data_IF_979050457324
#
_entry.id   IF_979050457324
#
_cell.length_a   1.000
_cell.length_b   1.000
_cell.length_c   1.000
_cell.angle_alpha   90.00
_cell.angle_beta   90.00
_cell.angle_gamma   90.00
#
_symmetry.space_group_name_H-M   'P 1'
#
loop_
_entity.id
_entity.type
_entity.pdbx_description
1 polymer ?
#
# COMPACT_ATOMS: atom_id res chain seq x y z
N UNK A 1 16.65 -24.29 2.16
CA UNK A 1 16.28 -23.64 1.16
C UNK A 1 15.88 -24.67 0.18
N UNK A 2 15.62 -26.20 0.31
CA UNK A 2 14.80 -26.75 -0.76
C UNK A 2 12.99 -26.83 -0.19
N UNK A 3 12.81 -26.20 1.38
CA UNK A 3 11.53 -26.32 1.42
C UNK A 3 10.74 -24.83 1.10
N UNK A 4 11.18 -23.84 0.13
CA UNK A 4 11.08 -22.79 -0.55
C UNK A 4 10.90 -23.12 -1.97
N UNK A 5 11.41 -24.16 -2.55
CA UNK A 5 11.44 -24.40 -4.22
C UNK A 5 9.84 -25.62 -4.02
N UNK A 6 9.60 -25.70 -3.05
CA UNK A 6 8.31 -26.43 -3.28
C UNK A 6 6.81 -26.26 -2.74
N UNK A 7 7.13 -24.93 -2.74
CA UNK A 7 5.71 -24.20 -2.77
C UNK A 7 5.52 -23.54 -4.34
N UNK A 8 6.11 -24.32 -5.36
CA UNK A 8 5.58 -24.60 -6.81
C UNK A 8 3.98 -24.29 -6.82
N UNK A 9 3.43 -23.12 -6.73
CA UNK A 9 2.30 -22.88 -7.51
C UNK A 9 1.32 -23.76 -7.37
N UNK A 10 0.43 -23.95 -6.02
CA UNK A 10 -0.68 -24.55 -6.22
C UNK A 10 -1.91 -23.67 -6.52
N UNK A 11 -2.48 -23.98 -7.27
CA UNK A 11 -3.46 -23.63 -7.44
C UNK A 11 -4.60 -22.94 -6.07
N UNK A 12 -5.05 -21.93 -6.54
CA UNK A 12 -5.42 -21.32 -5.04
C UNK A 12 -7.25 -21.17 -4.96
N UNK A 13 -7.98 -22.01 -4.73
CA UNK A 13 -9.22 -22.07 -4.83
C UNK A 13 -10.03 -21.52 -3.66
N UNK A 14 -10.69 -20.48 -3.13
CA UNK A 14 -12.24 -20.02 -2.41
C UNK A 14 -13.28 -19.86 -2.96
N UNK A 15 -14.28 -19.95 -1.91
CA UNK A 15 -15.63 -20.00 -2.52
C UNK A 15 -16.06 -18.77 -1.47
N UNK A 16 -17.05 -18.24 -2.16
CA UNK A 16 -17.54 -17.03 -0.95
C UNK A 16 -18.96 -16.75 -0.95
N UNK A 17 -20.06 -17.09 0.30
CA UNK A 17 -21.09 -16.87 0.04
C UNK A 17 -21.49 -15.47 1.15
N UNK A 18 -22.74 -14.90 1.01
CA UNK A 18 -22.80 -13.80 1.99
C UNK A 18 -22.45 -13.79 3.38
N UNK A 19 -22.28 -15.20 4.23
CA UNK A 19 -21.85 -15.37 5.40
C UNK A 19 -20.68 -16.22 5.92
N UNK A 20 -20.05 -16.46 4.07
CA UNK A 20 -18.71 -17.31 4.83
C UNK A 20 -17.87 -17.27 3.26
N UNK A 21 -16.70 -17.19 3.93
CA UNK A 21 -15.32 -17.48 3.14
C UNK A 21 -14.80 -18.59 3.62
N UNK A 22 -14.47 -19.66 3.02
CA UNK A 22 -13.44 -21.10 2.77
C UNK A 22 -12.39 -20.88 1.48
N UNK A 23 -11.10 -21.33 1.76
CA UNK A 23 -10.16 -21.97 0.69
C UNK A 23 -10.62 -23.42 0.44
N UNK A 24 -10.36 -24.13 -0.40
CA UNK A 24 -10.62 -25.42 -0.55
C UNK A 24 -9.76 -25.68 -1.63
N UNK A 25 -9.87 -27.57 -1.52
CA UNK A 25 -9.01 -28.03 -2.38
C UNK A 25 -9.86 -29.22 -3.30
N UNK A 26 -9.48 -29.52 -4.53
CA UNK A 26 -9.76 -30.17 -4.96
C UNK A 26 -10.93 -31.43 -5.04
N UNK A 27 -10.37 -31.97 -3.60
CA UNK A 27 -11.01 -33.10 -3.04
C UNK A 27 -12.34 -32.38 -2.44
N UNK A 28 -12.60 -31.45 -2.24
CA UNK A 28 -13.76 -30.44 -1.18
C UNK A 28 -14.58 -29.97 -2.51
N UNK A 29 -14.16 -30.23 -3.66
CA UNK A 29 -14.88 -29.25 -4.65
C UNK A 29 -16.51 -29.70 -4.66
N UNK A 30 -16.65 -31.37 -4.34
CA UNK A 30 -18.09 -32.05 -4.47
C UNK A 30 -18.83 -31.33 -3.28
N UNK A 31 -18.20 -30.86 -2.05
CA UNK A 31 -18.94 -30.35 -1.09
C UNK A 31 -19.23 -28.98 -1.70
N UNK A 32 -18.14 -27.74 -1.79
CA UNK A 32 -19.15 -26.39 -3.09
C UNK A 32 -19.95 -26.48 -3.72
N UNK A 33 -19.97 -28.09 -4.51
CA UNK A 33 -21.39 -28.45 -5.21
C UNK A 33 -22.81 -28.51 -4.37
N UNK A 34 -22.33 -29.04 -3.69
CA UNK A 34 -23.57 -29.21 -3.08
C UNK A 34 -23.63 -28.23 -1.68
N UNK A 35 -23.51 -27.30 -1.83
CA UNK A 35 -23.61 -26.11 -0.50
C UNK A 35 -25.30 -25.38 -1.20
N UNK A 36 -26.06 -25.80 -0.26
CA UNK A 36 -27.42 -25.09 -0.03
C UNK A 36 -27.74 -23.42 0.09
N UNK A 37 -26.63 -22.87 -0.56
CA UNK A 37 -27.23 -21.27 -0.53
C UNK A 37 -27.83 -20.70 -1.35
N UNK A 38 -28.85 -20.11 -1.54
CA UNK A 38 -30.32 -19.34 -1.57
C UNK A 38 -29.73 -18.40 -1.92
N UNK A 39 -28.40 -17.65 -1.35
CA UNK A 39 -27.98 -16.04 -1.33
C UNK A 39 -27.20 -16.38 -3.00
N UNK A 40 -26.57 -17.53 -3.29
CA UNK A 40 -25.62 -17.70 -4.46
C UNK A 40 -23.78 -18.03 -3.73
N UNK A 41 -23.54 -18.88 -4.69
CA UNK A 41 -21.86 -18.99 -3.70
C UNK A 41 -20.94 -18.14 -5.33
N UNK A 42 -19.96 -16.93 -5.17
CA UNK A 42 -19.08 -16.96 -5.78
C UNK A 42 -17.68 -17.58 -5.78
N UNK A 43 -17.29 -18.83 -6.43
CA UNK A 43 -16.06 -19.37 -6.72
C UNK A 43 -15.00 -18.27 -7.03
N UNK A 44 -14.07 -18.47 -6.78
CA UNK A 44 -12.51 -17.80 -7.20
C UNK A 44 -11.36 -19.10 -7.35
N UNK A 45 -11.33 -19.03 -8.41
CA UNK A 45 -9.76 -19.80 -8.91
C UNK A 45 -8.65 -19.07 -9.46
N UNK A 46 -7.52 -19.25 -8.91
CA UNK A 46 -6.49 -18.61 -9.25
C UNK A 46 -5.35 -19.74 -9.70
N UNK A 47 -5.11 -19.45 -10.94
CA UNK A 47 -3.99 -20.67 -11.78
C UNK A 47 -4.57 -21.61 -11.91
N UNK A 48 -5.62 -21.77 -12.72
CA UNK A 48 -6.26 -23.19 -12.74
C UNK A 48 -5.77 -24.19 -13.95
N UNK A 49 -5.41 -25.24 -13.51
CA UNK A 49 -4.89 -25.88 -13.69
C UNK A 49 -5.85 -27.74 -15.01
N UNK A 50 -5.44 -28.47 -15.10
CA UNK A 50 -5.86 -29.44 -16.25
C UNK A 50 -6.62 -29.86 -15.33
N UNK A 51 -6.24 -30.36 -14.19
CA UNK A 51 -7.20 -31.33 -13.22
C UNK A 51 -8.70 -30.74 -12.76
N UNK A 52 -8.30 -29.24 -12.38
CA UNK A 52 -9.15 -28.80 -11.82
C UNK A 52 -10.57 -27.85 -13.60
N UNK A 53 -9.69 -28.15 -14.25
CA UNK A 53 -10.96 -27.91 -15.42
C UNK A 53 -11.58 -29.21 -15.88
N UNK A 54 -10.97 -30.16 -15.89
CA UNK A 54 -11.14 -31.85 -15.83
C UNK A 54 -13.00 -32.12 -15.24
N UNK A 55 -12.82 -31.76 -13.69
CA UNK A 55 -13.11 -32.23 -12.83
C UNK A 55 -14.59 -30.69 -12.79
N UNK A 56 -14.35 -29.74 -12.81
CA UNK A 56 -15.12 -28.39 -12.71
C UNK A 56 -16.38 -28.49 -13.64
N UNK A 57 -15.58 -28.96 -14.91
CA UNK A 57 -16.62 -28.87 -16.20
C UNK A 57 -18.00 -29.69 -16.41
N UNK A 58 -17.29 -31.16 -15.75
CA UNK A 58 -18.63 -32.24 -15.62
C UNK A 58 -19.75 -31.50 -14.68
N UNK A 59 -18.55 -31.32 -13.32
CA UNK A 59 -19.72 -30.71 -11.85
C UNK A 59 -20.47 -29.94 -12.49
N UNK A 60 -20.44 -28.88 -12.86
CA UNK A 60 -21.08 -27.65 -12.76
C UNK A 60 -21.87 -27.38 -14.36
N UNK A 61 -21.55 -28.16 -15.47
CA UNK A 61 -22.38 -27.78 -16.51
C UNK A 61 -21.56 -27.03 -17.39
N UNK A 62 -20.62 -26.75 -17.16
CA UNK A 62 -19.56 -25.38 -17.88
C UNK A 62 -18.88 -26.18 -19.31
N UNK A 63 -19.67 -25.30 -20.20
CA UNK A 63 -19.05 -26.11 -21.72
C UNK A 63 -17.42 -25.86 -21.51
N UNK A 64 -17.25 -26.81 -22.32
CA UNK A 64 -15.31 -26.95 -22.36
C UNK A 64 -14.71 -26.02 -22.75
N UNK A 65 -15.57 -24.86 -24.06
CA UNK A 65 -14.86 -24.01 -24.75
C UNK A 65 -15.11 -22.68 -23.97
N UNK A 66 -15.53 -22.98 -22.57
CA UNK A 66 -15.21 -21.31 -21.88
C UNK A 66 -13.96 -21.75 -21.10
N UNK A 67 -13.53 -22.94 -20.13
CA UNK A 67 -11.75 -23.36 -19.85
C UNK A 67 -11.21 -23.11 -21.44
N UNK A 68 -11.49 -23.89 -23.06
CA UNK A 68 -10.49 -23.67 -23.68
C UNK A 68 -10.24 -21.75 -24.04
N UNK A 69 -11.33 -21.27 -23.97
CA UNK A 69 -11.15 -19.46 -24.13
C UNK A 69 -10.45 -19.24 -23.28
N UNK A 70 -10.46 -19.72 -21.34
CA UNK A 70 -9.60 -18.82 -20.97
C UNK A 70 -8.51 -19.50 -21.09
N UNK A 71 -8.19 -20.65 -21.37
CA UNK A 71 -7.03 -21.19 -21.46
C UNK A 71 -6.04 -20.29 -22.70
N UNK A 72 -6.50 -20.21 -23.95
CA UNK A 72 -5.79 -19.76 -24.79
C UNK A 72 -5.12 -18.39 -24.59
N UNK A 73 -4.42 -18.33 -25.38
CA UNK A 73 -4.05 -16.71 -25.10
C UNK A 73 -4.70 -15.61 -26.38
N UNK A 74 -4.73 -14.22 -26.09
CA UNK A 74 -5.06 -13.64 -26.93
C UNK A 74 -4.49 -14.16 -28.78
N UNK A 75 -5.16 -14.05 -29.45
CA UNK A 75 -4.78 -14.09 -30.71
C UNK A 75 -3.64 -12.94 -31.16
N UNK A 76 -2.67 -13.14 -31.24
CA UNK A 76 -1.55 -12.19 -31.74
C UNK A 76 -1.45 -10.99 -32.27
N UNK A 77 -2.59 -10.89 -33.16
CA UNK A 77 -2.97 -9.90 -34.47
C UNK A 77 -4.18 -8.31 -34.17
N UNK A 78 -4.18 -8.76 -32.69
CA UNK A 78 -4.49 -7.63 -32.45
C UNK A 78 -4.28 -7.12 -31.50
N UNK A 79 -2.64 -6.70 -30.68
CA UNK A 79 -2.36 -6.27 -29.77
C UNK A 79 -3.64 -6.41 -28.84
N UNK A 80 -3.55 -6.55 -27.20
CA UNK A 80 -4.52 -5.90 -26.20
C UNK A 80 -3.49 -5.04 -25.51
N UNK A 81 -2.44 -4.62 -25.70
CA UNK A 81 -1.31 -3.40 -26.12
C UNK A 81 -1.84 -2.17 -27.12
N UNK A 82 -2.17 -2.78 -28.56
CA UNK A 82 -3.00 -1.45 -28.99
C UNK A 82 -4.56 -1.34 -28.59
N UNK A 83 -5.06 -2.40 -28.04
CA UNK A 83 -6.45 -2.30 -27.14
C UNK A 83 -5.74 -0.90 -25.83
N UNK A 84 -4.55 -0.56 -25.41
CA UNK A 84 -4.64 -0.29 -24.27
C UNK A 84 -3.78 1.15 -24.63
N UNK A 85 -2.66 1.10 -25.39
CA UNK A 85 -1.92 1.68 -25.48
C UNK A 85 -1.73 2.17 -27.11
N UNK A 86 -2.57 2.00 -28.11
CA UNK A 86 -2.81 2.03 -29.66
C UNK A 86 -3.41 3.38 -29.44
N UNK A 87 -3.41 3.85 -31.10
CA UNK A 87 -3.47 4.94 -31.32
C UNK A 87 -5.53 5.38 -31.69
N UNK A 88 -5.51 4.20 -31.98
CA UNK A 88 -7.45 4.48 -32.30
C UNK A 88 -7.98 3.64 -31.48
N UNK A 89 -8.94 4.06 -30.77
CA UNK A 89 -10.09 3.43 -29.61
C UNK A 89 -11.24 2.42 -31.05
N UNK A 90 -10.78 2.24 -32.07
CA UNK A 90 -11.45 1.29 -33.22
C UNK A 90 -10.56 -0.04 -33.12
N UNK A 91 -9.80 -0.10 -32.22
CA UNK A 91 -8.91 -1.53 -31.97
C UNK A 91 -9.30 -1.69 -30.58
N UNK A 92 -9.53 -1.20 -29.78
CA UNK A 92 -10.20 -1.45 -28.95
C UNK A 92 -10.75 -3.38 -28.40
N UNK A 93 -9.97 -4.15 -28.41
CA UNK A 93 -10.46 -5.56 -27.93
C UNK A 93 -11.80 -5.67 -26.66
N UNK A 94 -12.78 -5.81 -27.72
CA UNK A 94 -14.11 -5.40 -26.65
C UNK A 94 -13.86 -6.99 -26.16
N UNK A 95 -14.58 -7.42 -24.63
CA UNK A 95 -14.40 -8.58 -23.98
C UNK A 95 -14.97 -9.50 -24.70
N UNK A 96 -14.61 -10.83 -24.66
CA UNK A 96 -15.18 -11.82 -25.37
C UNK A 96 -16.65 -12.19 -24.63
N UNK A 97 -17.89 -12.32 -24.68
CA UNK A 97 -19.03 -11.99 -24.18
C UNK A 97 -19.40 -13.13 -25.19
N UNK A 98 -20.63 -14.18 -24.13
CA UNK A 98 -21.77 -14.84 -24.43
C UNK A 98 -22.72 -15.15 -23.34
N UNK A 99 -23.79 -15.02 -23.86
CA UNK A 99 -25.24 -15.63 -23.00
C UNK A 99 -26.03 -16.56 -23.73
N UNK A 100 -26.33 -17.19 -22.81
CA UNK A 100 -27.72 -18.28 -23.08
C UNK A 100 -28.71 -18.21 -21.92
N UNK A 101 -29.63 -18.17 -22.41
CA UNK A 101 -30.72 -18.36 -21.27
C UNK A 101 -30.48 -18.45 -19.79
N UNK A 102 -29.44 -19.86 -19.55
CA UNK A 102 -29.38 -20.66 -18.31
C UNK A 102 -27.82 -19.83 -17.40
N UNK A 103 -27.44 -19.32 -19.24
CA UNK A 103 -26.16 -18.75 -18.06
C UNK A 103 -25.31 -17.20 -19.11
N UNK A 104 -24.00 -16.83 -18.53
CA UNK A 104 -23.76 -16.14 -19.39
C UNK A 104 -21.97 -15.74 -18.89
N UNK A 105 -21.24 -15.71 -19.72
CA UNK A 105 -20.07 -15.79 -19.12
C UNK A 105 -19.22 -14.35 -20.18
N UNK A 106 -17.75 -14.06 -19.94
CA UNK A 106 -17.28 -13.24 -20.26
C UNK A 106 -15.67 -13.75 -20.18
N UNK A 107 -15.01 -12.61 -21.01
CA UNK A 107 -13.29 -12.93 -20.70
C UNK A 107 -12.73 -11.48 -20.84
N UNK A 108 -12.27 -11.08 -20.09
CA UNK A 108 -11.26 -10.07 -20.31
C UNK A 108 -9.50 -10.31 -19.70
N UNK A 109 -8.69 -9.84 -20.99
CA UNK A 109 -7.41 -9.75 -20.71
C UNK A 109 -6.90 -8.16 -20.21
N UNK A 110 -6.02 -9.04 -19.48
CA UNK A 110 -5.39 -7.63 -18.78
C UNK A 110 -3.54 -7.58 -19.17
N UNK A 111 -3.07 -6.40 -18.48
CA UNK A 111 -1.70 -6.13 -18.32
C UNK A 111 -1.29 -6.19 -17.42
N UNK A 112 -0.18 -6.36 -16.64
CA UNK A 112 0.55 -6.34 -15.46
C UNK A 112 1.63 -4.95 -16.28
N UNK A 113 1.61 -3.98 -15.83
CA UNK A 113 2.70 -3.13 -16.15
C UNK A 113 3.66 -3.28 -15.01
N UNK A 114 5.13 -3.18 -15.23
CA UNK A 114 6.07 -2.93 -14.30
C UNK A 114 7.17 -1.85 -14.93
N UNK A 115 7.35 -1.10 -14.15
CA UNK A 115 8.25 0.47 -14.56
C UNK A 115 9.55 -0.02 -14.74
N UNK A 116 10.03 -1.00 -14.51
CA UNK A 116 11.77 -1.28 -14.34
C UNK A 116 11.98 -2.00 -15.92
N UNK A 117 13.12 -1.35 -16.04
CA UNK A 117 13.87 -1.79 -17.74
C UNK A 117 14.25 -3.14 -17.77
N UNK A 118 14.71 -3.79 -16.60
CA UNK A 118 15.07 -5.24 -16.59
C UNK A 118 14.06 -6.71 -16.39
N UNK A 119 14.37 -7.62 -17.26
CA UNK A 119 13.72 -8.50 -17.73
C UNK A 119 13.50 -9.21 -16.43
N UNK A 120 12.02 -9.51 -15.57
CA UNK A 120 11.64 -10.99 -15.12
C UNK A 120 12.73 -12.00 -15.34
N UNK A 121 13.57 -12.52 -14.40
CA UNK A 121 14.15 -14.05 -14.50
C UNK A 121 13.20 -14.79 -14.95
N UNK A 122 13.89 -15.44 -16.38
CA UNK A 122 13.38 -16.89 -17.25
C UNK A 122 12.22 -18.01 -16.58
N UNK A 123 13.45 -18.19 -15.51
CA UNK A 123 12.44 -19.38 -14.60
C UNK A 123 11.06 -18.82 -13.83
N UNK A 124 10.29 -17.43 -13.75
CA UNK A 124 9.43 -17.03 -12.88
C UNK A 124 7.93 -17.36 -14.39
N UNK A 125 8.32 -17.44 -15.66
CA UNK A 125 7.76 -17.73 -16.59
C UNK A 125 6.83 -18.79 -17.37
N UNK A 126 7.70 -19.72 -16.78
CA UNK A 126 7.59 -21.13 -17.49
C UNK A 126 6.69 -22.34 -16.73
N UNK A 127 6.03 -21.81 -15.84
CA UNK A 127 5.54 -23.02 -14.69
C UNK A 127 4.73 -23.61 -16.12
N UNK A 128 4.72 -25.47 -16.32
CA UNK A 128 4.43 -25.96 -17.23
C UNK A 128 3.18 -26.51 -16.85
N UNK A 129 2.84 -26.53 -15.77
CA UNK A 129 1.58 -26.80 -15.12
C UNK A 129 0.35 -26.18 -14.63
N UNK A 130 0.69 -24.61 -15.48
CA UNK A 130 -0.56 -23.34 -15.84
C UNK A 130 -0.55 -22.85 -17.23
N UNK A 131 -1.70 -22.63 -17.09
CA UNK A 131 -1.74 -21.48 -18.53
C UNK A 131 -1.09 -21.21 -18.85
N UNK A 132 0.34 -21.08 -20.26
CA UNK A 132 0.90 -20.25 -20.28
C UNK A 132 0.74 -18.99 -20.68
N UNK A 133 1.05 -17.71 -19.68
CA UNK A 133 0.66 -16.54 -20.55
C UNK A 133 2.10 -15.84 -20.85
N UNK A 134 1.80 -14.83 -22.52
CA UNK A 134 3.02 -14.34 -22.56
C UNK A 134 3.48 -13.03 -22.18
N UNK A 135 4.71 -13.33 -22.06
CA UNK A 135 5.47 -11.92 -21.54
C UNK A 135 6.38 -11.57 -22.78
N UNK A 136 5.86 -10.05 -22.59
CA UNK A 136 6.52 -9.65 -23.86
C UNK A 136 7.08 -8.16 -23.77
N UNK A 137 8.35 -7.20 -23.94
CA UNK A 137 9.00 -6.07 -23.93
C UNK A 137 8.21 -5.38 -24.80
N UNK A 138 7.69 -4.45 -24.02
CA UNK A 138 7.50 -3.17 -24.84
C UNK A 138 8.16 -1.87 -24.82
N UNK A 139 8.39 -1.19 -25.99
CA UNK A 139 9.47 -0.38 -26.05
C UNK A 139 8.31 0.87 -25.20
N UNK A 140 8.63 1.72 -24.25
CA UNK A 140 8.59 2.81 -23.05
C UNK A 140 7.77 2.42 -22.10
N UNK A 141 7.16 0.71 -21.83
CA UNK A 141 6.12 0.69 -21.17
C UNK A 141 6.99 -0.71 -20.38
N UNK A 142 8.04 -1.01 -20.61
CA UNK A 142 8.91 -2.06 -19.89
C UNK A 142 8.31 -3.86 -20.29
N UNK A 143 8.45 -4.14 -18.98
CA UNK A 143 8.15 -5.38 -19.27
C UNK A 143 6.75 -5.79 -18.68
N UNK A 144 5.91 -6.67 -19.42
CA UNK A 144 4.12 -6.66 -19.47
C UNK A 144 4.12 -8.33 -19.36
N UNK A 145 2.73 -8.95 -18.71
CA UNK A 145 2.23 -9.98 -19.11
C UNK A 145 1.14 -10.00 -19.60
N UNK A 146 0.46 -10.68 -19.95
CA UNK A 146 -0.71 -10.89 -19.98
C UNK A 146 -1.46 -11.69 -18.87
N UNK A 147 -2.64 -10.70 -18.22
CA UNK A 147 -3.63 -11.47 -17.14
C UNK A 147 -4.46 -11.95 -17.71
N UNK A 148 -5.32 -12.61 -17.32
CA UNK A 148 -6.57 -13.24 -17.82
C UNK A 148 -7.56 -13.28 -16.60
N UNK A 149 -8.89 -12.72 -16.77
CA UNK A 149 -9.89 -12.64 -15.59
C UNK A 149 -11.33 -13.15 -16.48
N UNK A 150 -11.83 -14.43 -15.80
CA UNK A 150 -13.18 -14.92 -16.86
C UNK A 150 -14.07 -15.35 -15.62
N UNK A 151 -15.14 -14.56 -15.89
CA UNK A 151 -16.20 -15.09 -15.17
C UNK A 151 -17.46 -15.39 -16.03
N UNK A 152 -17.56 -16.75 -14.86
CA UNK A 152 -19.02 -17.36 -15.44
C UNK A 152 -20.01 -17.27 -14.42
N UNK A 153 -21.29 -17.23 -14.96
CA UNK A 153 -22.62 -17.01 -13.91
C UNK A 153 -23.65 -17.68 -14.84
N UNK A 154 -24.49 -18.77 -13.69
CA UNK A 154 -25.23 -19.42 -13.81
C UNK A 154 -26.34 -18.59 -13.58
N UNK A 155 -27.71 -18.28 -14.08
CA UNK A 155 -28.46 -17.65 -13.41
C UNK A 155 -29.77 -18.72 -13.26
N UNK A 156 -30.05 -19.57 -13.83
CA UNK A 156 -31.10 -20.55 -14.19
C UNK A 156 -31.14 -21.80 -12.76
N UNK A 157 -30.49 -21.73 -11.67
CA UNK A 157 -30.17 -22.97 -11.16
C UNK A 157 -31.24 -22.06 -9.42
N UNK A 158 -31.32 -23.33 -8.58
CA UNK A 158 -31.61 -23.10 -7.20
C UNK A 158 -30.52 -22.53 -6.58
N UNK A 159 -29.81 -22.59 -7.02
CA UNK A 159 -28.13 -22.40 -6.02
C UNK A 159 -27.65 -20.57 -7.20
N UNK A 160 -28.05 -19.73 -7.27
CA UNK A 160 -27.01 -18.82 -8.21
C UNK A 160 -25.62 -19.23 -8.30
N UNK A 161 -24.79 -19.46 -9.27
CA UNK A 161 -23.29 -19.58 -9.09
C UNK A 161 -22.37 -18.87 -9.92
N UNK A 162 -21.40 -17.97 -9.47
CA UNK A 162 -20.40 -17.38 -10.05
C UNK A 162 -19.22 -17.59 -10.12
N UNK A 163 -18.50 -18.46 -11.24
CA UNK A 163 -17.11 -18.75 -11.29
C UNK A 163 -16.67 -18.16 -11.71
N UNK A 164 -15.26 -17.24 -11.03
CA UNK A 164 -13.93 -16.31 -11.32
C UNK A 164 -12.83 -16.94 -11.52
N UNK A 165 -12.64 -17.50 -12.97
CA UNK A 165 -10.97 -17.70 -13.08
C UNK A 165 -9.78 -16.58 -13.39
N UNK A 166 -9.36 -16.82 -12.54
CA UNK A 166 -7.86 -15.52 -13.00
C UNK A 166 -6.81 -16.37 -13.04
N UNK A 167 -5.98 -15.50 -14.45
CA UNK A 167 -4.72 -16.19 -14.50
C UNK A 167 -3.71 -15.04 -13.79
N UNK A 168 -3.08 -14.99 -12.86
CA UNK A 168 -2.26 -13.62 -12.97
C UNK A 168 -0.34 -14.27 -12.93
N UNK A 169 -0.02 -13.59 -12.99
CA UNK A 169 1.09 -13.90 -12.78
C UNK A 169 1.38 -14.13 -10.96
N UNK A 170 2.25 -15.64 -10.77
CA UNK A 170 2.69 -15.68 -9.48
C UNK A 170 3.60 -14.57 -8.85
N UNK A 171 2.40 -14.33 -7.85
CA UNK A 171 3.65 -12.93 -7.17
C UNK A 171 4.24 -13.74 -6.74
N UNK A 172 5.62 -13.24 -6.98
CA UNK A 172 7.22 -13.61 -6.32
C UNK A 172 7.09 -13.10 -4.88
N UNK A 173 7.42 -13.80 -3.88
CA UNK A 173 7.81 -13.20 -2.83
C UNK A 173 8.32 -12.85 -2.69
N UNK A 174 8.78 -11.44 -2.32
CA UNK A 174 9.58 -10.36 -2.35
C UNK A 174 10.92 -10.82 -1.82
N UNK A 175 12.30 -11.32 -2.75
CA UNK A 175 13.44 -11.52 -2.20
C UNK A 175 14.13 -10.98 -1.08
N UNK A 176 13.54 -9.65 -1.06
CA UNK A 176 14.24 -8.49 -0.64
C UNK A 176 13.24 -7.39 0.53
N UNK A 177 13.61 -7.76 1.50
CA UNK A 177 12.97 -6.28 2.06
C UNK A 177 13.46 -4.69 1.62
N UNK A 178 12.93 -3.75 1.23
CA UNK A 178 13.27 -2.47 0.81
C UNK A 178 14.10 -2.44 -1.33
N UNK A 179 13.74 -3.70 -1.37
CA UNK A 179 13.79 -3.18 -3.43
C UNK A 179 12.06 -2.77 -3.73
N UNK A 180 12.43 -1.41 -3.96
CA UNK A 180 11.26 -0.57 -4.11
C UNK A 180 10.41 -1.30 -5.45
N UNK A 181 9.28 -1.68 -4.25
CA UNK A 181 8.18 -2.82 -5.45
C UNK A 181 7.59 -1.67 -6.62
N UNK A 182 7.93 -1.08 -7.18
CA UNK A 182 7.49 -0.44 -8.34
C UNK A 182 6.29 -1.14 -8.70
N UNK A 183 4.87 -0.73 -7.77
CA UNK A 183 4.04 -1.50 -8.53
C UNK A 183 2.93 -1.55 -9.43
N UNK A 184 3.41 -3.25 -9.09
CA UNK A 184 2.66 -4.00 -10.91
C UNK A 184 1.45 -3.54 -10.59
N UNK A 185 0.83 -2.71 -11.16
CA UNK A 185 -0.20 -2.13 -11.57
C UNK A 185 -1.01 -3.21 -12.45
N UNK A 186 -2.59 -3.43 -12.71
CA UNK A 186 -2.97 -4.12 -13.44
C UNK A 186 -3.68 -3.19 -14.30
N UNK A 187 -3.91 -3.57 -15.81
CA UNK A 187 -4.21 -2.72 -16.28
C UNK A 187 -5.24 -3.01 -17.04
N UNK A 188 -6.77 -3.07 -17.46
CA UNK A 188 -7.44 -3.29 -17.89
C UNK A 188 -8.08 -2.87 -19.31
N UNK A 189 -8.39 -3.02 -20.39
CA UNK A 189 -9.11 -1.98 -21.71
C UNK A 189 -10.45 -2.13 -21.86
N UNK A 190 -11.05 -1.78 -20.68
CA UNK A 190 -12.22 -1.76 -19.84
C UNK A 190 -12.88 -0.05 -19.87
N UNK A 191 -11.97 0.89 -20.19
CA UNK A 191 -11.64 2.22 -20.12
C UNK A 191 -11.78 3.35 -21.79
N UNK A 192 -12.20 4.44 -21.57
CA UNK A 192 -12.31 5.03 -22.65
C UNK A 192 -10.88 5.61 -22.91
N UNK A 193 -10.55 5.46 -21.71
CA UNK A 193 -8.59 5.91 -22.21
C UNK A 193 -7.81 5.60 -22.25
N UNK A 194 -6.67 6.09 -23.39
CA UNK A 194 -5.16 5.23 -23.65
C UNK A 194 -4.70 5.03 -22.07
N UNK A 195 -4.32 4.09 -21.67
CA UNK A 195 -4.09 3.47 -20.88
C UNK A 195 -4.88 2.17 -19.64
N UNK A 196 -6.64 2.21 -19.91
CA UNK A 196 -7.16 1.23 -19.43
C UNK A 196 -7.55 1.41 -18.19
N UNK A 197 -8.52 0.94 -17.41
CA UNK A 197 -8.80 1.11 -15.94
C UNK A 197 -8.04 0.06 -15.24
N UNK A 198 -7.36 1.29 -14.18
CA UNK A 198 -6.39 0.58 -13.52
C UNK A 198 -6.82 -0.12 -12.58
N UNK A 199 -6.87 -1.07 -12.35
CA UNK A 199 -7.03 -2.26 -10.86
C UNK A 199 -5.95 -1.50 -9.57
N UNK A 200 -6.04 -1.33 -8.36
CA UNK A 200 -5.31 -0.86 -7.58
C UNK A 200 -5.11 -2.21 -6.80
N UNK A 201 -3.94 -2.20 -6.27
CA UNK A 201 -3.28 -3.05 -5.47
C UNK A 201 -3.86 -2.65 -3.91
N UNK A 202 -3.92 -3.50 -3.03
CA UNK A 202 -4.32 -3.27 -1.33
C UNK A 202 -3.42 -2.93 -1.02
N UNK A 203 -3.32 -1.64 -0.26
CA UNK A 203 -2.22 -1.20 0.87
C UNK A 203 -1.64 -2.08 1.97
N UNK A 204 -2.52 -2.67 2.01
CA UNK A 204 -2.70 -3.85 3.63
C UNK A 204 -1.44 -4.79 3.29
N UNK A 205 -1.48 -5.38 1.83
CA UNK A 205 -0.78 -6.31 1.53
C UNK A 205 0.47 -5.83 0.42
N UNK A 206 1.55 -6.57 1.16
CA UNK A 206 3.37 -6.80 0.50
C UNK A 206 2.96 -7.40 -0.89
N UNK A 207 2.09 -8.33 -1.16
CA UNK A 207 1.56 -8.83 -2.19
C UNK A 207 1.05 -8.99 -3.26
N UNK A 208 0.94 -8.61 -4.62
CA UNK A 208 0.20 -8.40 -5.33
C UNK A 208 -0.66 -9.54 -5.95
N UNK A 209 -1.53 -9.37 -5.25
CA UNK A 209 -3.01 -10.35 -5.82
C UNK A 209 -4.14 -10.40 -6.16
N UNK A 210 -4.02 -10.27 -7.21
CA UNK A 210 -5.92 -10.09 -8.03
C UNK A 210 -6.92 -10.69 -7.12
N UNK A 211 -6.24 -12.03 -6.66
CA UNK A 211 -7.50 -13.22 -5.58
C UNK A 211 -7.41 -12.36 -4.39
N UNK A 212 -6.57 -11.78 -3.63
CA UNK A 212 -6.67 -11.15 -2.54
C UNK A 212 -7.61 -9.58 -2.80
N UNK A 213 -7.60 -9.19 -3.49
CA UNK A 213 -8.34 -8.25 -4.06
C UNK A 213 -9.91 -8.36 -4.31
N UNK A 214 -9.71 -9.38 -5.27
CA UNK A 214 -11.60 -9.75 -5.20
C UNK A 214 -12.12 -10.67 -3.74
N UNK A 215 -11.13 -11.18 -2.92
CA UNK A 215 -11.39 -11.74 -1.89
C UNK A 215 -12.38 -10.73 -1.24
N UNK A 216 -11.31 -9.38 -0.88
CA UNK A 216 -11.89 -8.40 -0.42
C UNK A 216 -12.79 -7.54 -0.96
N UNK A 217 -13.29 -7.50 -2.40
CA UNK A 217 -14.44 -7.02 -2.83
C UNK A 217 -15.79 -7.79 -2.49
N UNK A 218 -15.52 -9.18 -2.29
CA UNK A 218 -16.66 -10.12 -1.97
C UNK A 218 -16.64 -10.31 -0.42
N UNK A 219 -16.35 -9.66 0.43
CA UNK A 219 -16.47 -9.64 1.63
C UNK A 219 -17.81 -8.30 1.74
N UNK A 220 -18.25 -7.29 0.97
CA UNK A 220 -19.30 -7.22 1.21
C UNK A 220 -20.94 -7.40 0.67
N UNK A 221 -21.60 -7.86 1.31
CA UNK A 221 -23.13 -8.43 0.95
C UNK A 221 -23.75 -7.88 -0.34
N UNK A 222 -23.54 -6.80 0.11
CA UNK A 222 -24.25 -6.28 -1.68
C UNK A 222 -23.90 -6.00 -2.84
N UNK A 223 -22.44 -6.78 -2.52
CA UNK A 223 -21.82 -7.22 -3.59
C UNK A 223 -22.16 -8.55 -4.83
N UNK A 224 -22.81 -9.16 -3.66
CA UNK A 224 -24.05 -10.51 -3.92
C UNK A 224 -25.11 -10.01 -4.95
N UNK A 225 -25.89 -9.18 -4.19
CA UNK A 225 -26.92 -8.53 -4.60
C UNK A 225 -27.01 -8.03 -6.16
N UNK A 226 -25.54 -7.49 -6.60
CA UNK A 226 -25.43 -6.77 -7.62
C UNK A 226 -24.95 -8.09 -8.62
N UNK A 227 -24.28 -9.00 -8.40
CA UNK A 227 -23.82 -10.27 -8.97
C UNK A 227 -24.71 -11.21 -9.54
N UNK A 228 -26.08 -10.95 -8.53
CA UNK A 228 -26.71 -12.06 -8.40
C UNK A 228 -28.42 -11.75 -8.90
N UNK A 229 -28.34 -10.27 -9.55
CA UNK A 229 -29.36 -9.44 -9.93
C UNK A 229 -30.52 -10.85 -10.92
N UNK A 230 -31.76 -10.74 -10.41
CA UNK A 230 -32.53 -11.90 -11.08
C UNK A 230 -32.39 -11.45 -12.85
N UNK A 231 -31.98 -12.14 -13.35
CA UNK A 231 -32.33 -12.16 -14.91
C UNK A 231 -31.48 -11.10 -15.77
N UNK A 232 -30.24 -10.10 -14.72
CA UNK A 232 -29.95 -9.32 -15.07
C UNK A 232 -27.48 -10.23 -15.09
N UNK A 233 -27.28 -9.86 -16.06
CA UNK A 233 -25.58 -10.21 -16.06
C UNK A 233 -24.65 -8.68 -16.02
N UNK A 234 -24.03 -8.87 -15.29
CA UNK A 234 -22.91 -8.29 -14.42
C UNK A 234 -21.84 -8.08 -15.81
N UNK A 235 -22.32 -6.86 -16.31
CA UNK A 235 -21.00 -6.77 -17.95
C UNK A 235 -19.80 -6.25 -17.12
N UNK A 236 -18.47 -6.99 -18.24
CA UNK A 236 -16.86 -6.81 -17.54
C UNK A 236 -17.20 -5.46 -16.79
N UNK A 237 -17.13 -4.56 -17.76
CA UNK A 237 -17.06 -3.09 -17.31
C UNK A 237 -17.40 -2.80 -16.16
N UNK A 238 -18.58 -3.04 -16.31
CA UNK A 238 -19.25 -2.55 -14.74
C UNK A 238 -18.92 -3.24 -13.11
N UNK A 239 -18.69 -4.36 -13.76
CA UNK A 239 -17.66 -5.56 -12.34
C UNK A 239 -16.70 -5.25 -12.33
N UNK A 240 -15.64 -4.46 -13.11
CA UNK A 240 -14.27 -4.36 -12.99
C UNK A 240 -14.10 -2.45 -12.16
N UNK A 241 -15.62 -1.86 -12.64
CA UNK A 241 -15.57 -0.18 -12.28
C UNK A 241 -15.91 -0.25 -10.96
N UNK A 242 -16.80 -1.09 -10.65
CA UNK A 242 -17.44 -1.77 -9.06
C UNK A 242 -16.51 -2.06 -8.03
N UNK A 243 -15.60 -3.36 -8.72
CA UNK A 243 -14.11 -3.62 -7.95
C UNK A 243 -12.81 -2.09 -7.66
N UNK A 244 -13.03 -1.97 -8.88
CA UNK A 244 -11.37 -0.55 -8.51
C UNK A 244 -12.11 0.31 -7.63
N UNK A 245 -13.36 1.00 -7.78
CA UNK A 245 -14.06 1.60 -6.23
C UNK A 245 -14.27 1.44 -4.94
N UNK A 246 -14.28 -0.07 -5.14
CA UNK A 246 -14.41 -0.65 -3.85
C UNK A 246 -13.05 -1.29 -3.37
N UNK A 247 -11.78 -1.04 -3.93
CA UNK A 247 -10.79 -1.26 -3.91
C UNK A 247 -10.02 0.12 -3.16
N UNK A 248 -10.21 1.10 -4.13
CA UNK A 248 -10.25 2.61 -3.54
C UNK A 248 -10.81 3.35 -2.80
N UNK A 249 -11.70 2.74 -2.29
CA UNK A 249 -12.09 3.20 -0.39
C UNK A 249 -11.46 2.41 0.51
N UNK A 250 -10.89 1.14 0.35
CA UNK A 250 -10.76 0.75 0.71
C UNK A 250 -9.13 1.09 1.32
N UNK A 251 -8.30 1.54 0.11
CA UNK A 251 -7.14 1.87 0.27
C UNK A 251 -6.90 3.33 0.85
N UNK A 252 -8.71 4.01 0.78
CA UNK A 252 -8.50 5.16 1.48
C UNK A 252 -8.79 5.44 2.88
N UNK A 253 -9.32 3.69 3.33
CA UNK A 253 -9.58 3.57 4.72
C UNK A 253 -8.28 3.06 5.81
N UNK A 254 -7.29 2.65 4.80
CA UNK A 254 -6.16 2.17 5.09
C UNK A 254 -5.13 3.50 5.30
N UNK A 255 -5.07 4.51 4.43
CA UNK A 255 -4.32 5.41 4.55
C UNK A 255 -4.88 6.56 6.04
N UNK A 256 -6.11 7.03 5.69
CA UNK A 256 -6.71 7.29 6.75
C UNK A 256 -6.49 6.72 8.27
N UNK A 257 -6.35 5.63 8.51
CA UNK A 257 -6.20 4.82 9.76
C UNK A 257 -4.54 5.20 9.64
N UNK A 258 -3.80 4.74 8.96
CA UNK A 258 -2.26 5.53 9.75
C UNK A 258 -1.83 6.63 9.41
N UNK A 259 -2.01 7.53 8.66
CA UNK A 259 -2.17 9.02 8.95
C UNK A 259 -2.22 9.56 9.42
N UNK A 260 -3.87 9.02 10.45
CA UNK A 260 -4.03 9.37 11.95
C UNK A 260 -3.22 8.93 13.00
N UNK A 261 -2.67 7.59 12.96
CA UNK A 261 -2.44 6.57 13.97
C UNK A 261 -1.13 7.99 14.24
N UNK A 262 -0.41 8.29 13.02
CA UNK A 262 0.75 9.23 13.22
C UNK A 262 0.87 9.92 13.96
N UNK A 263 -0.43 10.82 13.30
CA UNK A 263 -0.51 12.12 14.00
C UNK A 263 -0.89 12.36 14.91
N UNK A 264 -1.95 11.63 15.52
CA UNK A 264 -2.29 11.33 17.35
C UNK A 264 -1.15 11.15 18.00
N UNK A 265 -0.57 9.72 17.52
CA UNK A 265 -0.15 8.67 18.73
C UNK A 265 1.68 8.83 18.57
N UNK A 266 2.18 9.22 17.36
CA UNK A 266 3.43 8.99 16.66
C UNK A 266 4.06 10.47 16.95
N UNK A 267 3.52 11.55 16.56
CA UNK A 267 3.97 13.01 16.32
C UNK A 267 4.53 13.21 18.50
N UNK A 268 3.75 12.65 18.94
CA UNK A 268 4.17 13.29 20.28
C UNK A 268 5.47 12.31 20.80
N UNK A 269 6.25 11.75 20.28
CA UNK A 269 7.87 11.12 20.15
C UNK A 269 8.33 11.08 19.52
N UNK A 270 8.78 12.19 18.06
CA UNK A 270 9.08 11.99 17.28
C UNK A 270 10.96 11.05 17.07
N UNK A 271 10.41 10.47 16.11
CA UNK A 271 11.57 9.48 16.28
C UNK A 271 11.58 9.83 13.96
N UNK A 272 13.25 9.67 13.79
CA UNK A 272 13.62 9.89 12.13
C UNK A 272 12.56 9.22 10.95
N UNK A 273 12.39 7.81 11.31
CA UNK A 273 11.49 7.01 10.53
C UNK A 273 10.21 7.50 10.23
N UNK A 274 9.52 8.44 11.12
CA UNK A 274 8.11 9.28 11.00
C UNK A 274 8.17 10.07 9.60
N UNK A 275 9.27 10.94 9.76
CA UNK A 275 9.32 11.70 8.28
C UNK A 275 9.11 11.17 7.15
N UNK A 276 10.14 9.48 6.81
CA UNK A 276 10.28 8.87 5.79
C UNK A 276 8.85 7.84 5.66
N UNK A 277 7.94 7.65 6.60
CA UNK A 277 6.50 6.80 6.63
C UNK A 277 5.61 8.25 6.33
N UNK A 278 5.10 9.38 6.41
CA UNK A 278 4.95 10.51 6.16
C UNK A 278 4.97 10.42 4.93
N UNK A 279 6.39 10.48 4.36
CA UNK A 279 6.45 10.79 2.66
C UNK A 279 5.70 9.34 1.66
N UNK A 280 6.39 8.29 2.50
CA UNK A 280 5.72 6.81 1.78
C UNK A 280 3.85 6.93 1.78
N UNK A 281 3.58 7.58 2.98
CA UNK A 281 2.10 7.70 2.84
C UNK A 281 1.38 8.70 2.24
N UNK A 282 2.39 10.08 1.84
CA UNK A 282 2.19 11.24 1.04
C UNK A 282 2.05 10.13 -0.39
N UNK A 283 3.19 9.70 -1.29
CA UNK A 283 3.40 9.16 -2.35
C UNK A 283 2.34 8.50 -2.40
N UNK A 284 1.93 7.27 -1.57
CA UNK A 284 0.73 6.47 -1.85
C UNK A 284 -0.43 7.28 -2.13
N UNK A 285 -0.83 8.54 -1.34
CA UNK A 285 -1.90 9.03 -1.04
C UNK A 285 -2.15 9.88 -2.60
N UNK A 286 -1.04 10.57 -3.04
CA UNK A 286 -1.19 10.56 -4.40
C UNK A 286 -1.03 10.01 -5.61
N UNK A 287 -0.71 8.97 -5.83
CA UNK A 287 -1.33 7.78 -6.66
C UNK A 287 -2.42 7.07 -6.30
N UNK A 288 -2.95 7.19 -5.33
CA UNK A 288 -4.47 6.88 -5.44
C UNK A 288 -4.86 7.92 -5.87
N UNK A 289 -4.81 9.33 -5.43
CA UNK A 289 -5.25 10.64 -6.28
C UNK A 289 -5.94 10.91 -7.28
N UNK A 290 -4.33 10.12 -8.30
CA UNK A 290 -4.25 9.74 -9.76
C UNK A 290 -4.98 8.97 -10.29
N UNK A 291 -5.13 7.66 -9.47
CA UNK A 291 -6.16 6.65 -9.98
C UNK A 291 -7.11 6.92 -10.05
N UNK A 292 -8.23 7.42 -8.67
CA UNK A 292 -8.97 7.83 -8.83
C UNK A 292 -9.41 8.90 -9.71
N UNK A 293 -8.74 9.58 -9.97
CA UNK A 293 -9.27 10.93 -10.99
C UNK A 293 -9.37 10.56 -12.29
N UNK A 294 -8.63 9.54 -12.89
CA UNK A 294 -8.24 9.23 -14.19
C UNK A 294 -9.63 8.21 -14.35
N UNK A 295 -9.75 7.29 -12.97
CA UNK A 295 -11.13 6.14 -13.40
C UNK A 295 -12.73 7.17 -13.68
N UNK A 296 -12.49 8.03 -12.66
CA UNK A 296 -13.61 9.23 -12.61
C UNK A 296 -13.86 9.60 -14.41
N UNK A 297 -12.53 10.60 -14.76
CA UNK A 297 -13.11 11.02 -15.93
C UNK A 297 -13.16 10.49 -16.92
N UNK A 298 -12.75 8.83 -16.95
CA UNK A 298 -13.08 8.03 -17.83
C UNK A 298 -14.08 6.70 -17.47
N UNK A 299 -14.83 7.06 -16.44
CA UNK A 299 -16.10 6.22 -16.35
C UNK A 299 -17.06 6.09 -17.63
N UNK A 300 -17.08 4.87 -18.45
CA UNK A 300 -18.25 4.88 -19.61
C UNK A 300 -19.81 4.61 -18.96
N UNK A 301 -20.24 5.71 -19.75
CA UNK A 301 -21.62 5.49 -19.38
C UNK A 301 -22.48 4.53 -19.24
N UNK A 302 -22.39 3.42 -20.10
CA UNK A 302 -22.90 1.97 -19.59
C UNK A 302 -22.88 1.63 -18.45
N UNK A 303 -21.98 1.85 -17.69
CA UNK A 303 -21.83 1.49 -16.22
C UNK A 303 -22.57 1.88 -15.61
N UNK A 304 -22.97 3.40 -15.52
CA UNK A 304 -24.15 3.91 -15.06
C UNK A 304 -25.62 3.35 -15.24
N UNK A 305 -25.66 3.05 -16.59
CA UNK A 305 -26.96 2.49 -17.58
C UNK A 305 -27.19 0.86 -16.85
N UNK A 306 -25.70 0.19 -17.01
CA UNK A 306 -26.30 -0.94 -16.24
C UNK A 306 -26.68 -1.39 -14.60
N UNK A 307 -25.51 -0.05 -13.19
CA UNK A 307 -26.16 -0.27 -12.29
C UNK A 307 -27.21 0.45 -12.54
N UNK A 308 -28.21 1.39 -12.86
CA UNK A 308 -29.38 1.67 -12.83
C UNK A 308 -30.38 0.60 -13.27
N UNK A 309 -30.12 -0.54 -13.96
CA UNK A 309 -31.10 -1.46 -14.48
C UNK A 309 -30.99 -2.11 -13.79
N UNK A 310 -29.85 -2.65 -12.61
CA UNK A 310 -30.10 -3.65 -11.81
C UNK A 310 -30.20 -3.50 -10.60
N UNK A 311 -30.52 -2.12 -9.98
CA UNK A 311 -31.06 -1.30 -9.46
C UNK A 311 -32.65 -1.18 -9.17
N UNK A 312 -33.17 -1.35 -9.99
CA UNK A 312 -34.10 -1.14 -10.96
C UNK A 312 -35.12 -2.23 -10.44
N UNK A 313 -34.09 -3.57 -11.42
CA UNK A 313 -34.74 -5.09 -10.76
C UNK A 313 -34.79 -5.40 -9.73
N UNK A 314 -33.82 -5.26 -8.49
CA UNK A 314 -33.54 -5.58 -7.18
C UNK A 314 -34.71 -4.88 -6.55
N UNK A 315 -34.86 -3.77 -6.55
CA UNK A 315 -36.45 -2.79 -6.05
C UNK A 315 -37.87 -3.94 -6.68
N UNK A 316 -37.59 -4.16 -7.80
CA UNK A 316 -38.61 -4.71 -8.17
C UNK A 316 -38.84 -5.94 -7.56
N UNK A 317 -37.98 -6.96 -7.20
CA UNK A 317 -37.86 -8.26 -6.53
C UNK A 317 -38.37 -7.70 -5.26
N UNK A 318 -37.54 -6.63 -4.26
CA UNK A 318 -38.35 -6.60 -3.27
C UNK A 318 -39.03 -6.18 -3.47
N UNK A 319 -40.10 -5.87 -4.00
CA UNK A 319 -41.60 -4.97 -3.58
C UNK A 319 -42.21 -6.50 -4.14
N UNK A 320 -42.15 -7.50 -4.43
CA UNK A 320 -42.70 -9.02 -4.91
C UNK A 320 -42.52 -9.91 -4.18
N UNK A 321 -41.47 -9.93 -3.04
CA UNK A 321 -40.73 -10.90 -2.60
C UNK A 321 -41.09 -10.76 -0.94
N UNK A 322 -41.58 -9.18 -0.95
CA UNK A 322 -40.90 -8.62 0.75
C UNK A 322 -40.32 -8.92 1.46
N UNK A 323 -38.88 -8.70 1.34
CA UNK A 323 -37.99 -9.36 1.73
C UNK A 323 -36.87 -7.94 1.57
N UNK A 324 -36.23 -8.01 2.72
CA UNK A 324 -35.22 -6.46 3.18
C UNK A 324 -33.98 -6.83 2.32
N UNK A 325 -34.13 -6.31 1.00
CA UNK A 325 -33.13 -6.32 -0.01
C UNK A 325 -31.78 -5.16 1.00
N UNK A 326 -30.58 -5.72 0.82
CA UNK A 326 -29.98 -4.17 1.00
C UNK A 326 -29.74 -3.07 -0.20
N UNK A 327 -30.69 -2.30 0.29
CA UNK A 327 -30.66 -1.12 -1.12
C UNK A 327 -29.93 -0.16 -1.37
N UNK A 328 -28.52 -0.88 -0.91
CA UNK A 328 -27.40 -0.28 -1.61
C UNK A 328 -26.87 -0.84 -2.71
N UNK A 329 -26.98 -0.16 -3.81
CA UNK A 329 -26.26 -0.48 -4.96
C UNK A 329 -24.76 0.52 -4.77
N UNK A 330 -23.52 0.71 -5.05
CA UNK A 330 -22.60 0.89 -5.22
C UNK A 330 -22.17 1.90 -6.52
N UNK A 331 -22.58 2.95 -6.36
CA UNK A 331 -22.74 3.86 -8.17
C UNK A 331 -20.79 4.65 -8.05
N UNK A 332 -20.29 3.81 -8.81
CA UNK A 332 -19.01 4.49 -9.22
C UNK A 332 -19.10 5.96 -9.73
N UNK A 333 -19.78 6.24 -10.49
CA UNK A 333 -20.00 7.67 -10.63
C UNK A 333 -20.77 9.13 -9.30
N UNK A 334 -20.73 8.29 -8.30
CA UNK A 334 -20.95 8.67 -6.84
C UNK A 334 -19.85 8.72 -6.18
N UNK A 335 -19.67 7.34 -6.36
CA UNK A 335 -18.52 7.14 -4.89
C UNK A 335 -17.10 7.51 -5.08
N UNK A 336 -16.63 7.77 -6.61
CA UNK A 336 -15.26 7.93 -7.20
C UNK A 336 -15.36 9.76 -7.03
N UNK A 337 -16.04 10.90 -6.92
CA UNK A 337 -15.74 12.01 -6.82
C UNK A 337 -16.03 12.23 -5.66
N UNK A 338 -16.91 11.15 -4.41
CA UNK A 338 -16.37 11.46 -2.64
C UNK A 338 -15.50 10.79 -2.73
N UNK A 339 -14.61 9.75 -2.75
CA UNK A 339 -13.14 9.16 -2.55
C UNK A 339 -12.47 10.25 -2.98
N UNK A 340 -11.88 10.65 -3.97
CA UNK A 340 -11.58 11.83 -4.67
C UNK A 340 -11.88 13.00 -3.43
N UNK A 341 -12.39 13.78 -3.18
CA UNK A 341 -12.72 14.80 -2.47
C UNK A 341 -11.97 14.04 -0.76
N UNK A 342 -12.29 13.46 -0.39
CA UNK A 342 -11.84 12.82 0.80
C UNK A 342 -10.43 12.53 0.93
N UNK A 343 -9.22 11.98 -0.17
CA UNK A 343 -8.31 11.92 -0.67
C UNK A 343 -7.69 13.85 -0.25
N UNK A 344 -8.53 14.50 -1.17
CA UNK A 344 -7.70 15.95 -0.92
C UNK A 344 -8.02 16.19 0.52
N UNK A 345 -8.77 15.90 1.40
CA UNK A 345 -9.06 16.29 2.59
C UNK A 345 -8.35 15.30 3.38
N UNK A 346 -7.65 14.61 3.05
CA UNK A 346 -7.00 13.74 3.85
C UNK A 346 -5.38 14.34 3.36
N UNK A 347 -4.91 14.86 2.12
CA UNK A 347 -3.96 15.53 2.30
C UNK A 347 -3.69 16.35 2.71
N UNK A 348 -4.57 17.62 3.10
CA UNK A 348 -4.13 18.54 3.71
C UNK A 348 -4.17 18.22 5.28
N UNK A 349 -4.76 17.41 6.04
CA UNK A 349 -4.31 16.90 7.19
C UNK A 349 -3.32 15.98 6.98
N UNK A 350 -2.50 15.35 6.41
CA UNK A 350 -0.71 15.02 6.09
C UNK A 350 -0.11 16.07 6.36
N UNK A 351 -0.49 17.39 5.37
CA UNK A 351 0.54 18.57 5.35
C UNK A 351 0.39 19.39 6.59
N UNK A 352 -0.64 19.41 7.51
CA UNK A 352 -0.79 19.66 8.95
C UNK A 352 -0.16 18.75 9.69
N UNK A 353 0.21 17.60 9.74
CA UNK A 353 0.89 16.52 10.38
C UNK A 353 2.37 16.68 10.32
N UNK A 354 2.55 17.32 9.15
CA UNK A 354 3.97 17.63 9.01
C UNK A 354 4.27 18.51 9.31
N UNK A 355 3.75 19.82 9.63
CA UNK A 355 4.08 21.28 9.86
C UNK A 355 4.49 20.27 11.35
N UNK A 356 3.45 19.89 12.17
CA UNK A 356 3.08 19.51 13.25
C UNK A 356 4.92 18.86 14.08
N UNK A 357 4.94 17.96 12.79
CA UNK A 357 6.05 17.04 13.04
C UNK A 357 7.32 17.65 13.47
N UNK A 358 7.64 18.79 12.41
CA UNK A 358 8.78 19.64 12.13
C UNK A 358 8.77 21.05 13.61
N UNK A 359 7.67 20.93 14.26
CA UNK A 359 7.46 21.79 15.23
C UNK A 359 7.91 21.49 16.34
N UNK A 360 7.23 19.91 16.33
CA UNK A 360 8.19 18.70 17.72
C UNK A 360 8.89 18.37 17.62
N UNK A 361 9.32 18.43 16.33
CA UNK A 361 10.96 18.16 16.41
C UNK A 361 12.25 19.32 16.93
N UNK A 362 11.64 20.35 16.45
CA UNK A 362 12.36 22.08 17.02
C UNK A 362 12.26 21.84 18.33
N UNK A 363 11.51 22.00 18.75
CA UNK A 363 11.02 21.92 20.28
C UNK A 363 12.00 20.83 21.14
N UNK A 364 11.95 19.60 20.73
CA UNK A 364 12.49 18.27 21.41
C UNK A 364 14.23 18.67 21.16
N UNK A 365 14.70 19.14 19.75
CA UNK A 365 16.14 19.61 19.67
C UNK A 365 16.44 20.71 20.15
N UNK A 366 15.88 21.80 20.66
CA UNK A 366 16.05 22.91 21.76
C UNK A 366 16.05 22.08 23.14
N UNK A 367 15.01 21.51 23.36
CA UNK A 367 15.38 20.63 25.14
C UNK A 367 16.66 19.82 24.94
N UNK A 368 16.90 18.88 24.27
CA UNK A 368 18.38 18.27 23.71
C UNK A 368 19.67 19.37 24.05
N UNK A 369 19.35 20.22 22.90
CA UNK A 369 20.47 21.49 23.07
C UNK A 369 21.27 21.99 24.59
N UNK A 370 19.69 22.26 25.21
CA UNK A 370 19.56 23.04 26.61
C UNK A 370 20.04 21.73 27.63
N UNK A 371 19.70 20.45 27.38
CA UNK A 371 20.47 19.76 28.15
C UNK A 371 22.32 19.40 27.82
N UNK A 372 22.33 19.75 26.65
CA UNK A 372 23.90 18.90 26.42
C UNK A 372 24.40 20.58 26.83
N UNK A 373 23.68 21.41 26.88
CA UNK A 373 24.95 23.01 27.20
C UNK A 373 24.70 22.92 28.55
N UNK A 374 23.84 22.34 29.33
CA UNK A 374 23.82 21.97 31.21
C UNK A 374 24.64 21.14 31.89
N UNK A 375 25.34 20.19 30.44
CA UNK A 375 26.01 19.15 30.86
C UNK A 375 27.53 19.28 30.56
N UNK A 376 27.38 20.41 29.62
CA UNK A 376 28.94 20.96 28.86
C UNK A 376 29.09 21.79 29.90
N UNK A 377 27.85 22.89 30.34
CA UNK A 377 28.69 23.30 31.84
C UNK A 377 28.98 23.16 33.28
N UNK A 378 28.22 22.01 33.46
CA UNK A 378 28.67 21.10 34.87
C UNK A 378 30.05 20.89 34.50
N UNK A 379 30.38 19.75 33.20
CA UNK A 379 31.50 19.38 33.05
C UNK A 379 32.82 20.23 33.09
N UNK A 380 32.32 21.87 32.45
CA UNK A 380 33.52 23.06 32.12
C UNK A 380 33.72 23.34 33.74
N UNK A 381 32.66 23.48 34.77
CA UNK A 381 32.59 24.01 36.09
C UNK A 381 34.31 22.91 36.84
N UNK A 382 33.61 21.54 36.77
CA UNK A 382 34.28 20.52 36.94
C UNK A 382 36.05 20.61 36.68
N UNK A 383 35.77 20.74 35.11
CA UNK A 383 37.41 20.91 34.74
C UNK A 383 38.25 22.17 35.04
N UNK A 384 37.05 23.41 35.47
CA UNK A 384 38.06 24.55 36.14
C UNK A 384 38.75 24.21 37.84
N UNK A 385 38.13 23.05 38.28
CA UNK A 385 38.36 23.01 39.40
C UNK A 385 39.53 21.77 39.82
N UNK A 386 39.03 21.01 39.01
CA UNK A 386 40.24 19.92 38.64
C UNK A 386 41.69 19.71 38.12
N UNK A 387 41.30 20.56 36.97
CA UNK A 387 42.72 21.37 36.24
C UNK A 387 44.22 21.76 36.88
N UNK A 388 43.65 22.82 37.36
CA UNK A 388 44.42 23.26 38.36
C UNK A 388 44.89 22.87 39.89
N UNK A 389 44.15 21.99 40.47
CA UNK A 389 43.91 20.90 41.26
C UNK A 389 45.70 19.96 41.35
N UNK A 390 45.06 19.15 39.65
CA UNK A 390 45.51 18.45 39.19
C UNK A 390 47.59 19.10 38.63
N UNK A 391 47.13 20.18 38.22
CA UNK A 391 48.77 20.58 38.06
C UNK A 391 49.54 20.81 38.94
N UNK A 392 49.10 21.30 40.64
CA UNK A 392 49.82 21.62 41.70
C UNK A 392 50.13 20.08 42.30
N UNK A 393 49.55 19.53 42.50
CA UNK A 393 49.77 17.84 42.66
C UNK A 393 50.94 17.20 41.93
N UNK A 394 50.68 17.61 40.31
CA UNK A 394 51.75 16.84 39.51
C UNK A 394 52.97 17.59 39.70
N UNK A 395 53.04 18.97 39.83
CA UNK A 395 54.23 19.84 39.72
C UNK A 395 55.28 18.98 41.51
N UNK A 396 54.22 18.84 42.20
CA UNK A 396 54.70 18.65 43.85
C UNK A 396 55.16 16.74 43.89
N UNK A 397 54.45 15.89 42.70
CA UNK A 397 54.42 14.50 42.53
C UNK A 397 55.50 14.35 41.89
N UNK A 398 56.56 15.67 41.26
CA UNK A 398 57.73 15.40 40.74
C UNK A 398 58.45 15.33 41.38
N UNK A 399 59.99 14.43 41.68
CA UNK A 399 60.64 14.22 42.12
C UNK A 399 62.05 15.08 41.16
N UNK A 400 62.24 16.40 41.26
CA UNK A 400 63.02 17.56 41.47
C UNK A 400 64.10 17.50 42.22
N UNK A 401 65.00 17.37 41.80
CA UNK A 401 66.19 17.36 42.77
C UNK A 401 66.33 18.98 43.42
N UNK A 402 66.23 19.90 42.92
CA UNK A 402 65.95 21.19 43.74
C UNK A 402 65.22 21.33 44.59
N UNK A 403 64.05 20.89 44.47
CA UNK A 403 62.99 20.93 45.24
C UNK A 403 63.09 20.12 46.61
N UNK A 404 63.60 18.57 46.65
CA UNK A 404 63.67 17.58 47.34
C UNK A 404 64.88 17.66 47.59
N UNK A 405 65.86 18.82 48.40
CA UNK A 405 67.32 18.70 48.80
C UNK A 405 67.04 19.59 49.55
N UNK A 406 65.73 20.18 50.37
CA UNK A 406 65.67 20.70 51.40
C UNK A 406 64.13 20.67 51.87
N UNK A 407 63.80 19.93 53.47
CA UNK A 407 62.66 19.66 53.82
C UNK A 407 61.88 20.49 53.91
N UNK A 408 60.92 20.47 52.61
CA UNK A 408 60.02 21.06 52.24
C UNK A 408 58.90 20.63 52.77
N UNK A 409 58.57 21.78 53.87
CA UNK A 409 57.61 22.02 54.69
C UNK A 409 56.19 21.37 53.91
N UNK A 410 54.97 20.73 54.49
CA UNK A 410 54.30 20.26 53.76
C UNK A 410 53.18 21.49 53.51
N UNK A 411 52.99 22.82 54.18
CA UNK A 411 52.69 24.25 54.32
C UNK A 411 53.34 24.56 53.47
N UNK A 412 54.04 24.27 52.47
CA UNK A 412 54.23 24.84 50.68
C UNK A 412 53.26 24.79 50.27
N UNK A 413 53.14 23.58 50.05
CA UNK A 413 51.82 22.95 48.92
C UNK A 413 50.75 23.42 49.14
N UNK A 414 50.52 23.54 50.74
CA UNK A 414 48.94 23.78 51.15
C UNK A 414 48.63 25.56 50.46
N UNK A 415 50.14 26.62 51.20
CA UNK A 415 49.83 27.66 50.16
C UNK A 415 49.90 27.79 48.76
N UNK A 416 50.58 27.50 48.05
CA UNK A 416 50.80 27.21 46.94
C UNK A 416 49.64 26.86 46.06
N UNK A 417 48.98 26.13 46.90
CA UNK A 417 47.42 25.43 46.07
C UNK A 417 46.08 26.32 46.59
N UNK A 418 46.28 27.10 48.21
CA UNK A 418 45.22 28.34 47.83
C UNK A 418 45.54 29.32 47.04
N UNK A 419 47.13 29.74 46.75
CA UNK A 419 46.92 30.86 45.63
C UNK A 419 46.44 30.41 44.24
N UNK A 420 46.61 29.30 43.77
CA UNK A 420 46.48 29.31 42.79
C UNK A 420 44.67 28.74 42.48
N UNK A 421 44.19 28.14 43.55
CA UNK A 421 42.55 28.67 43.65
C UNK A 421 42.18 29.49 43.63
N UNK A 422 42.52 30.57 44.60
CA UNK A 422 42.44 32.22 44.17
C UNK A 422 42.52 32.59 43.37
N UNK A 423 43.68 32.50 42.49
CA UNK A 423 44.02 32.69 41.40
C UNK A 423 43.18 32.29 40.26
N UNK A 424 42.56 31.45 40.01
CA UNK A 424 41.66 30.71 39.26
C UNK A 424 40.37 31.23 39.14
N UNK A 425 39.78 31.28 40.61
CA UNK A 425 38.40 32.55 40.62
C UNK A 425 38.66 33.39 40.37
N UNK A 426 39.83 34.13 41.05
CA UNK A 426 39.82 35.93 40.31
C UNK A 426 39.33 36.18 38.89
N UNK A 427 39.99 34.96 38.50
CA UNK A 427 40.34 35.11 36.72
C UNK A 427 38.65 34.84 36.31
N UNK A 428 37.98 33.73 36.75
CA UNK A 428 36.81 33.67 36.60
C UNK A 428 35.66 34.35 36.69
N UNK A 429 35.53 34.86 37.82
CA UNK A 429 34.81 36.26 38.38
C UNK A 429 35.23 37.45 37.06
N UNK A 430 36.51 37.76 37.21
CA UNK A 430 36.76 38.27 35.86
C UNK A 430 35.85 38.22 34.56
N UNK A 431 36.27 37.28 34.12
CA UNK A 431 35.83 36.65 32.66
C UNK A 431 34.13 36.72 32.64
N UNK A 432 33.66 36.05 33.90
CA UNK A 432 31.76 36.61 34.21
C UNK A 432 31.56 37.62 34.21
N UNK A 433 32.55 39.01 34.59
CA UNK A 433 31.67 40.19 34.30
C UNK A 433 31.99 40.67 33.27
N UNK A 434 33.37 40.48 32.75
CA UNK A 434 33.32 40.63 30.52
C UNK A 434 32.12 40.43 29.99
N UNK A 435 31.57 39.04 30.65
CA UNK A 435 30.76 38.28 29.54
C UNK A 435 29.02 39.47 29.71
N UNK A 436 29.00 39.42 31.02
CA UNK A 436 27.48 39.99 31.31
C UNK A 436 27.62 41.81 30.74
N UNK A 437 28.57 42.45 30.87
CA UNK A 437 29.07 43.61 30.19
C UNK A 437 28.92 43.35 28.75
N UNK A 438 29.48 42.51 28.19
CA UNK A 438 29.60 42.51 26.58
C UNK A 438 28.00 42.04 26.15
N UNK A 439 27.15 41.16 26.83
CA UNK A 439 25.55 41.09 26.42
C UNK A 439 24.89 42.04 26.45
N UNK A 440 24.96 43.02 27.47
CA UNK A 440 24.01 44.44 27.33
C UNK A 440 24.31 45.27 26.31
N UNK A 441 25.83 45.55 25.62
CA UNK A 441 25.90 46.16 24.62
C UNK A 441 25.78 45.85 23.45
N UNK A 442 25.41 44.10 23.14
CA UNK A 442 24.77 43.61 22.14
C UNK A 442 23.08 43.74 22.25
N UNK A 443 22.61 43.76 22.82
CA UNK A 443 20.98 44.36 23.35
C UNK A 443 20.48 45.72 23.13
N UNK A 444 21.69 46.44 23.51
CA UNK A 444 21.23 47.84 23.23
C UNK A 444 21.73 48.06 21.63
N UNK A 445 22.67 47.65 21.14
CA UNK A 445 22.56 47.63 19.48
C UNK A 445 22.08 46.81 19.14
N UNK A 446 20.59 45.97 19.11
CA UNK A 446 19.82 45.36 18.49
C UNK A 446 18.80 45.88 18.98
N UNK A 447 18.37 46.68 19.75
CA UNK A 447 17.06 47.60 19.69
C UNK A 447 17.23 48.95 19.08
N UNK A 448 18.30 49.01 18.79
CA UNK A 448 18.73 50.42 17.56
C UNK A 448 18.45 50.23 16.38
N UNK A 449 18.33 48.81 15.67
CA UNK A 449 18.09 48.43 14.44
C UNK A 449 16.52 48.01 14.16
N UNK A 450 15.69 47.80 15.29
CA UNK A 450 14.76 47.33 15.25
C UNK A 450 13.73 48.92 15.14
#
# INVERSE_FOLDING_TARGET
MNLLKLRASKTLASYHTVREHKEFDLDELSDVTNLDCSDGVVVLIENINQAWIDELGPAWGIDSSFFARHACNPVLTSTIWHAIFGNTVAEQKKPSEGSSDSHSYWHVDGIRRRDRYSPPDAEILFDTNRVPRILKRYDGYGWQASTRVSCYVRHDSSQPLCLLLIDGLLARASAAPGEDQAAMTLHLPLAENRGGLVIPNLYEDDTHSLNKSLRRFLSHAWHFDVLFAPGKCLSPKTFFHLLASSLFEDNLRFLDIKIKGIAFNEIRRPNILINDRLHDLRQALISLQDQVNMTRKWLPPSVQQDLESIQQTLEDAARSNGSEIHQFVGFPSRSLPEIFQRCTHLEGFLMQSFQLLVSSTSVMNAEVERERSNRNQALTQLAFLYVPLSFVTGVFGMNVKEINGSPLSVWMVVVTLAITLVCTAAIFMVIRLWKENSNEHKDESMQRLR
#
